data_IF_900396940505
#
_entry.id   IF_900396940505
#
_cell.length_a   1.000
_cell.length_b   1.000
_cell.length_c   1.000
_cell.angle_alpha   90.00
_cell.angle_beta   90.00
_cell.angle_gamma   90.00
#
_symmetry.space_group_name_H-M   'P 1'
#
loop_
_entity.id
_entity.type
_entity.pdbx_description
1 polymer ?
#
# COMPACT_ATOMS: atom_id res chain seq x y z
N UNK A 1 1.02 2.26 27.60
CA UNK A 1 -0.32 1.52 28.20
C UNK A 1 0.10 0.14 27.33
N UNK A 2 -0.28 -0.77 28.46
CA UNK A 2 0.08 -2.08 28.09
C UNK A 2 -1.25 -2.94 28.15
N UNK A 3 -1.35 -4.01 27.90
CA UNK A 3 -2.62 -4.93 28.52
C UNK A 3 -1.87 -5.23 29.54
N UNK A 4 -3.25 -5.34 30.52
CA UNK A 4 -2.91 -5.56 32.00
C UNK A 4 -3.63 -7.47 31.97
N UNK A 5 -2.56 -8.37 32.46
CA UNK A 5 -3.54 -9.72 32.68
C UNK A 5 -3.77 -10.00 33.92
N UNK A 6 -4.95 -10.27 34.21
CA UNK A 6 -5.40 -9.86 35.53
C UNK A 6 -5.01 -11.33 36.78
N UNK A 7 -4.34 -12.12 36.04
CA UNK A 7 -3.75 -13.25 36.62
C UNK A 7 -1.89 -13.27 36.76
N UNK A 8 -1.66 -12.31 36.32
CA UNK A 8 -0.47 -11.98 36.79
C UNK A 8 -0.09 -10.38 36.19
N UNK A 9 -0.34 -9.60 37.48
CA UNK A 9 0.08 -8.05 37.37
C UNK A 9 1.05 -7.71 36.82
N UNK A 10 1.92 -8.55 37.17
CA UNK A 10 3.94 -8.50 36.44
C UNK A 10 4.06 -8.49 34.98
N UNK A 11 2.92 -9.35 34.91
CA UNK A 11 3.47 -9.62 33.10
C UNK A 11 2.80 -8.67 31.90
N UNK A 12 3.87 -8.15 31.05
CA UNK A 12 3.62 -7.59 30.22
C UNK A 12 3.63 -8.05 28.57
N UNK A 13 2.79 -8.23 27.69
CA UNK A 13 2.76 -8.57 26.59
C UNK A 13 3.56 -7.69 25.55
N UNK A 14 4.77 -8.79 25.23
CA UNK A 14 5.48 -8.03 24.14
C UNK A 14 4.73 -8.40 22.32
N UNK A 15 4.93 -7.13 21.91
CA UNK A 15 4.53 -7.16 20.53
C UNK A 15 5.11 -7.90 19.62
N UNK A 16 5.09 -8.83 18.71
CA UNK A 16 6.10 -9.79 17.88
C UNK A 16 5.65 -8.71 16.54
N UNK A 17 4.35 -8.23 16.50
CA UNK A 17 3.90 -7.48 15.43
C UNK A 17 3.18 -6.28 15.51
N UNK A 18 3.32 -5.09 14.72
CA UNK A 18 2.75 -3.93 15.26
C UNK A 18 1.55 -4.15 14.96
N UNK A 19 0.82 -3.32 16.05
CA UNK A 19 -0.85 -3.60 15.96
C UNK A 19 -1.35 -1.94 15.99
N UNK A 20 -2.57 -2.28 14.90
CA UNK A 20 -3.19 -1.26 14.21
C UNK A 20 -3.14 0.16 15.18
N UNK A 21 -3.21 1.31 15.17
CA UNK A 21 -3.91 2.78 15.76
C UNK A 21 -2.60 2.89 16.62
N UNK A 22 -1.50 2.15 16.44
CA UNK A 22 -0.05 2.43 16.75
C UNK A 22 0.65 3.63 15.92
N UNK A 23 1.09 4.67 16.11
CA UNK A 23 1.83 5.16 15.58
C UNK A 23 2.78 4.93 14.60
N UNK A 24 3.55 4.44 15.61
CA UNK A 24 4.92 3.34 14.96
C UNK A 24 4.62 2.39 13.99
N UNK A 25 3.14 1.81 13.68
CA UNK A 25 2.70 0.65 12.64
C UNK A 25 2.43 1.37 10.70
N UNK A 26 1.84 2.32 10.99
CA UNK A 26 1.90 2.44 9.30
C UNK A 26 3.41 3.41 8.95
N UNK A 27 3.97 3.85 9.67
CA UNK A 27 5.41 4.04 9.63
C UNK A 27 6.19 2.76 8.87
N UNK A 28 6.42 1.73 10.24
CA UNK A 28 7.05 0.79 9.64
C UNK A 28 6.30 -0.06 8.12
N UNK A 29 5.14 0.07 8.22
CA UNK A 29 4.60 -0.49 6.79
C UNK A 29 4.86 0.22 5.64
N UNK A 30 5.02 1.36 5.60
CA UNK A 30 5.41 2.56 4.89
C UNK A 30 6.62 1.98 4.27
N UNK A 31 8.17 1.77 5.54
CA UNK A 31 9.18 1.12 4.94
C UNK A 31 9.56 0.44 4.60
N UNK A 32 8.62 -0.94 5.00
CA UNK A 32 8.89 -2.53 4.27
C UNK A 32 8.56 -2.33 2.73
N UNK A 33 6.80 -1.47 2.39
CA UNK A 33 6.90 -1.12 1.34
C UNK A 33 7.79 -0.57 0.25
N UNK A 34 8.29 0.80 0.53
CA UNK A 34 9.40 1.54 0.17
C UNK A 34 10.75 0.78 -0.13
N UNK A 35 10.90 -0.16 1.00
CA UNK A 35 12.24 -0.40 0.86
C UNK A 35 11.90 -1.84 -0.40
N UNK A 36 10.76 -2.33 -0.63
CA UNK A 36 10.11 -3.16 -1.59
C UNK A 36 10.07 -2.92 -2.78
N UNK A 37 9.77 -1.84 -3.13
CA UNK A 37 9.45 -1.27 -4.08
C UNK A 37 11.01 -0.85 -5.37
N UNK A 38 11.86 -0.29 -4.08
CA UNK A 38 12.68 0.31 -4.74
C UNK A 38 13.45 -0.73 -5.16
N UNK A 39 13.80 -1.99 -4.42
CA UNK A 39 14.43 -3.22 -4.63
C UNK A 39 13.90 -3.56 -6.25
N UNK A 40 12.47 -3.61 -6.10
CA UNK A 40 11.87 -4.51 -7.70
C UNK A 40 12.19 -2.83 -8.70
N UNK A 41 12.81 -1.77 -8.61
CA UNK A 41 13.49 -0.91 -9.50
C UNK A 41 12.49 0.35 -9.34
N UNK A 42 11.18 0.42 -8.97
CA UNK A 42 10.82 1.62 -8.74
C UNK A 42 11.37 2.71 -7.98
N UNK A 43 11.48 3.53 -8.40
CA UNK A 43 12.10 5.21 -7.84
C UNK A 43 10.60 5.95 -7.14
N UNK A 44 10.96 6.39 -5.59
CA UNK A 44 10.06 7.52 -5.34
C UNK A 44 10.29 8.70 -5.72
N UNK A 45 8.95 9.49 -5.91
CA UNK A 45 8.80 10.95 -6.73
C UNK A 45 9.15 11.45 -5.65
N UNK A 46 10.36 12.88 -5.97
CA UNK A 46 10.61 13.82 -5.48
C UNK A 46 9.19 14.64 -4.96
N UNK A 47 8.71 14.74 -5.74
CA UNK A 47 6.86 16.09 -5.63
C UNK A 47 6.64 14.74 -4.03
N UNK A 48 6.18 13.73 -4.12
CA UNK A 48 5.31 12.97 -3.13
C UNK A 48 6.12 11.72 -2.79
N UNK A 49 6.65 11.82 -1.68
CA UNK A 49 7.27 10.15 -0.95
C UNK A 49 6.02 8.82 -1.12
N UNK A 50 4.90 8.80 -1.25
CA UNK A 50 3.77 8.12 -1.11
C UNK A 50 3.51 7.97 -2.24
N UNK A 51 4.46 8.21 -3.45
CA UNK A 51 4.59 8.09 -5.02
C UNK A 51 5.51 7.17 -5.84
N UNK A 52 5.67 6.18 -6.16
CA UNK A 52 6.59 5.23 -6.71
C UNK A 52 6.47 5.26 -8.64
N UNK A 53 7.32 4.72 -8.58
CA UNK A 53 7.39 5.29 -10.49
C UNK A 53 8.43 4.43 -10.72
N UNK A 54 8.50 3.27 -11.69
CA UNK A 54 9.38 2.23 -12.67
C UNK A 54 8.87 2.80 -14.06
N UNK A 55 10.02 3.28 -14.94
CA UNK A 55 9.42 3.51 -16.03
C UNK A 55 10.35 2.12 -17.04
N UNK A 56 9.80 1.94 -18.06
CA UNK A 56 10.42 0.53 -19.08
C UNK A 56 9.98 0.83 -20.53
N UNK A 57 10.80 0.98 -21.01
CA UNK A 57 10.64 1.29 -23.32
C UNK A 57 9.41 2.25 -22.88
N UNK A 58 9.35 3.82 -22.62
CA UNK A 58 8.63 4.57 -22.80
C UNK A 58 7.02 4.13 -22.26
N UNK A 59 6.83 3.02 -21.14
CA UNK A 59 5.98 2.75 -20.99
C UNK A 59 6.38 3.28 -18.93
N UNK A 60 5.11 2.99 -18.13
CA UNK A 60 5.05 3.45 -16.38
C UNK A 60 4.44 2.64 -16.11
N UNK A 61 4.89 2.06 -14.91
CA UNK A 61 4.09 1.52 -13.81
C UNK A 61 4.20 2.86 -12.72
N UNK A 62 2.94 3.09 -12.02
CA UNK A 62 2.71 4.03 -10.27
C UNK A 62 2.43 2.84 -9.34
N UNK A 63 3.15 2.93 -8.48
CA UNK A 63 2.47 2.68 -7.26
C UNK A 63 1.88 3.36 -5.58
N UNK A 64 0.94 4.16 -5.24
CA UNK A 64 0.82 5.13 -4.57
C UNK A 64 0.36 4.34 -3.52
N UNK A 65 0.77 4.44 -2.26
CA UNK A 65 1.02 4.31 -0.60
C UNK A 65 0.21 5.09 0.06
N UNK A 66 -1.24 4.63 0.10
CA UNK A 66 -2.03 5.22 1.39
C UNK A 66 -2.13 4.44 2.46
N UNK A 67 -1.72 4.72 3.57
CA UNK A 67 -1.75 3.78 4.95
C UNK A 67 -1.71 2.89 4.64
N UNK A 68 -2.49 2.17 4.75
CA UNK A 68 -2.76 0.53 4.41
C UNK A 68 -3.58 -0.14 2.82
N UNK A 69 -3.79 1.03 2.08
CA UNK A 69 -4.04 0.65 0.94
C UNK A 69 -2.95 0.84 -0.40
N UNK A 70 -3.02 0.18 -1.37
CA UNK A 70 -1.97 0.81 -2.31
C UNK A 70 -2.83 1.01 -4.09
N UNK A 71 -2.68 2.28 -4.67
CA UNK A 71 -3.54 2.19 -5.49
C UNK A 71 -2.03 1.66 -7.04
N UNK A 72 -2.17 0.68 -7.55
CA UNK A 72 -1.22 0.00 -8.62
C UNK A 72 -2.05 0.30 -9.88
N UNK A 73 -1.20 1.07 -11.05
CA UNK A 73 -1.76 1.64 -12.11
C UNK A 73 -1.02 1.73 -13.11
N UNK A 74 -1.15 2.44 -14.39
CA UNK A 74 0.20 2.29 -15.30
C UNK A 74 -0.40 1.76 -16.83
N UNK A 75 0.18 2.18 -17.99
CA UNK A 75 0.45 1.68 -19.29
C UNK A 75 1.36 0.22 -19.23
N UNK A 76 2.19 0.01 -18.81
CA UNK A 76 2.77 -1.07 -18.73
C UNK A 76 2.26 -2.13 -17.62
N UNK A 77 1.18 -2.86 -18.25
CA UNK A 77 0.30 -3.69 -17.83
C UNK A 77 1.09 -4.69 -17.27
N UNK A 78 1.89 -5.07 -18.37
CA UNK A 78 3.24 -6.59 -17.39
C UNK A 78 3.46 -6.17 -16.22
N UNK A 79 4.28 -5.11 -16.17
CA UNK A 79 4.88 -4.40 -14.95
C UNK A 79 3.53 -4.09 -13.90
N UNK A 80 2.59 -3.52 -14.00
CA UNK A 80 1.56 -3.43 -12.74
C UNK A 80 1.04 -4.88 -12.58
N UNK A 81 0.13 -5.84 -13.33
CA UNK A 81 -0.16 -7.02 -13.15
C UNK A 81 1.41 -7.48 -12.18
N UNK A 82 2.62 -7.82 -12.86
CA UNK A 82 3.55 -8.34 -11.65
C UNK A 82 3.76 -7.54 -10.45
N UNK A 83 3.83 -6.51 -10.20
CA UNK A 83 3.40 -5.57 -9.30
C UNK A 83 2.93 -6.35 -8.13
N UNK A 84 1.23 -6.27 -8.49
CA UNK A 84 0.19 -6.87 -7.59
C UNK A 84 0.27 -8.08 -7.39
N UNK A 85 1.03 -9.18 -7.61
CA UNK A 85 0.78 -10.44 -7.94
C UNK A 85 2.35 -10.76 -6.59
N UNK A 86 3.27 -9.61 -6.95
CA UNK A 86 4.15 -9.73 -6.39
C UNK A 86 4.19 -9.57 -4.74
N UNK A 87 3.36 -7.94 -4.77
CA UNK A 87 2.79 -7.28 -3.26
C UNK A 87 1.74 -8.80 -2.60
N UNK A 88 1.15 -8.95 -3.56
CA UNK A 88 0.39 -10.35 -2.93
C UNK A 88 0.76 -11.35 -2.19
N UNK A 89 2.04 -11.89 -2.82
CA UNK A 89 2.50 -13.29 -2.55
C UNK A 89 3.08 -12.35 -1.21
N UNK A 90 3.78 -11.70 -1.32
CA UNK A 90 4.78 -10.66 -0.19
C UNK A 90 4.29 -10.60 1.36
N UNK A 91 2.95 -10.08 1.06
CA UNK A 91 2.59 -9.22 1.99
C UNK A 91 0.92 -9.50 2.65
N UNK A 92 0.78 -10.69 1.64
CA UNK A 92 -0.79 -11.44 1.87
C UNK A 92 -1.90 -10.10 1.39
N UNK A 93 -1.74 -9.06 0.51
CA UNK A 93 -2.34 -8.14 0.53
C UNK A 93 -3.81 -8.82 -0.66
N UNK A 94 -5.00 -8.17 -0.40
CA UNK A 94 -5.83 -8.81 -1.10
C UNK A 94 -6.31 -7.60 -2.19
N UNK A 95 -6.17 -8.01 -3.44
CA UNK A 95 -6.84 -7.55 -5.08
C UNK A 95 -8.37 -6.91 -4.53
N UNK A 96 -8.54 -5.98 -4.48
CA UNK A 96 -9.89 -5.54 -4.42
C UNK A 96 -10.23 -5.18 -6.17
N UNK A 97 -9.84 -5.35 -7.05
CA UNK A 97 -10.10 -4.73 -7.76
C UNK A 97 -10.28 -3.55 -8.55
N UNK A 98 -11.37 -3.27 -9.26
CA UNK A 98 -10.88 -1.87 -9.91
C UNK A 98 -11.14 -0.72 -8.74
N UNK A 99 -10.54 0.49 -9.00
CA UNK A 99 -10.92 1.17 -7.49
C UNK A 99 -12.29 2.28 -7.83
N UNK A 100 -12.89 1.43 -6.56
CA UNK A 100 -14.23 1.84 -6.47
C UNK A 100 -14.56 2.80 -5.30
N UNK A 101 -13.85 3.01 -4.13
CA UNK A 101 -13.53 3.88 -3.28
C UNK A 101 -12.16 4.54 -2.61
N UNK A 102 -11.73 5.89 -2.54
CA UNK A 102 -10.15 5.97 -2.21
C UNK A 102 -10.73 7.03 -1.53
N UNK A 103 -10.62 7.21 -0.16
CA UNK A 103 -10.37 8.18 0.49
C UNK A 103 -11.72 8.69 0.92
N UNK A 104 -12.87 8.25 0.83
CA UNK A 104 -14.44 8.14 0.83
C UNK A 104 -15.18 9.31 -0.62
N UNK A 105 -14.30 8.89 -1.40
CA UNK A 105 -14.37 8.80 -2.85
C UNK A 105 -14.91 7.85 -3.22
N UNK A 106 -15.97 7.79 -4.03
CA UNK A 106 -16.51 7.38 -4.70
C UNK A 106 -16.11 7.11 -6.16
N UNK A 107 -15.56 5.87 -6.94
CA UNK A 107 -14.86 6.35 -8.05
C UNK A 107 -15.43 5.10 -9.48
N UNK A 108 -16.15 5.92 -10.35
CA UNK A 108 -17.00 5.38 -11.18
C UNK A 108 -16.08 4.95 -12.56
N UNK A 109 -16.31 3.72 -12.99
CA UNK A 109 -15.56 3.55 -14.27
C UNK A 109 -16.70 3.69 -15.65
N UNK A 110 -16.27 4.66 -16.50
CA UNK A 110 -17.48 4.57 -17.40
C UNK A 110 -16.23 4.39 -18.55
N UNK A 111 -16.29 4.04 -19.78
CA UNK A 111 -15.50 3.54 -21.18
C UNK A 111 -14.05 4.02 -21.62
N UNK A 112 -14.55 5.38 -21.25
CA UNK A 112 -13.07 5.98 -21.30
C UNK A 112 -12.85 7.82 -20.37
N UNK A 113 -14.13 7.66 -19.06
CA UNK A 113 -14.23 8.45 -17.96
C UNK A 113 -14.13 7.96 -16.81
N UNK A 114 -14.03 8.76 -15.72
CA UNK A 114 -13.69 8.85 -14.44
C UNK A 114 -14.96 9.40 -13.67
N UNK A 115 -15.62 9.27 -12.97
CA UNK A 115 -16.75 9.95 -12.47
C UNK A 115 -16.24 9.85 -10.82
N UNK A 116 -15.80 10.85 -10.41
CA UNK A 116 -15.79 11.07 -8.95
C UNK A 116 -17.08 11.63 -8.04
N UNK A 117 -17.14 11.02 -7.22
CA UNK A 117 -18.98 11.13 -6.17
C UNK A 117 -17.68 11.15 -4.54
N UNK A 118 -18.55 12.09 -3.43
CA UNK A 118 -18.39 12.45 -2.28
C UNK A 118 -19.51 12.11 -1.81
#
# INVERSE_FOLDING_TARGET
MGFLNLDHLEYVCKLQKTLYGLKQAPRAWYGKIAVFLTHGGYLMTSADSSLFIKAKERKIAIVLVYVDDLIIRGDCKEEVLQTRKNMSVRFQMKDLGHLKHFLGLEVDHCETRMFLHQ
#
